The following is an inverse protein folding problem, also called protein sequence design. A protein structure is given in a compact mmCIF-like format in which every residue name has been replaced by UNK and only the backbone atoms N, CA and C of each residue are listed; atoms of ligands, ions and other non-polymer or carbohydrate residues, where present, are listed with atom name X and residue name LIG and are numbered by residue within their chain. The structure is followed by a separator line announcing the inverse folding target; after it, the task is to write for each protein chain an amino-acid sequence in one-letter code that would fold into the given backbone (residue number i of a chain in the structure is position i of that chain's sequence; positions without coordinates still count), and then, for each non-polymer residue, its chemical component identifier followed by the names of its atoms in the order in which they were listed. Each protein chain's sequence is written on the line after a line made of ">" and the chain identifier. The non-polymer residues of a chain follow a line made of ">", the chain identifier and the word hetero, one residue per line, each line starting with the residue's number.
data_IF_134706380674
#
_entry.id   IF_134706380674
#
_cell.length_a   1.000
_cell.length_b   1.000
_cell.length_c   1.000
_cell.angle_alpha   90.00
_cell.angle_beta   90.00
_cell.angle_gamma   90.00
#
_symmetry.space_group_name_H-M   'P 1'
#
loop_
_entity.id
_entity.type
_entity.pdbx_description
1 polymer ?
#
# COMPACT_ATOMS: atom_id res chain seq x y z
N UNK A 1 -0.28 10.93 15.85
CA UNK A 1 1.48 9.50 15.75
C UNK A 1 2.45 9.44 16.04
N UNK A 2 2.10 11.39 16.70
CA UNK A 2 3.66 12.09 16.55
C UNK A 2 3.93 11.28 17.59
N UNK A 3 3.93 10.76 18.50
CA UNK A 3 4.34 9.54 19.47
C UNK A 3 4.87 8.19 19.43
N UNK A 4 4.62 7.70 18.35
CA UNK A 4 4.63 6.50 18.01
C UNK A 4 5.40 6.13 16.62
N UNK A 5 7.25 5.36 17.11
CA UNK A 5 8.06 5.74 15.76
C UNK A 5 7.82 4.88 14.85
N UNK A 6 6.75 4.20 14.54
CA UNK A 6 6.24 2.93 13.14
C UNK A 6 4.87 3.22 13.22
N UNK A 7 3.97 3.72 12.29
CA UNK A 7 2.52 3.58 12.34
C UNK A 7 2.44 2.79 11.12
N UNK A 8 1.73 1.49 11.46
CA UNK A 8 1.22 0.26 10.31
C UNK A 8 -0.56 1.33 9.46
N UNK A 9 -0.55 1.55 8.48
CA UNK A 9 -1.83 1.92 8.00
C UNK A 9 -2.28 0.93 6.71
N UNK A 10 -3.35 -0.10 7.40
CA UNK A 10 -3.88 -1.07 6.86
C UNK A 10 -4.96 -0.75 6.08
N UNK A 11 -5.75 -0.91 4.93
CA UNK A 11 -6.49 -0.60 4.20
C UNK A 11 -7.73 -1.22 3.79
N UNK A 12 -6.68 -2.38 3.30
CA UNK A 12 -7.70 -3.76 2.99
C UNK A 12 -7.87 -3.23 1.48
N UNK A 13 -9.20 -3.60 1.51
CA UNK A 13 -10.54 -3.18 0.15
C UNK A 13 -10.83 -1.82 0.53
N UNK A 14 -10.35 -0.59 0.74
CA UNK A 14 -11.04 0.60 1.25
C UNK A 14 -10.54 1.43 -0.25
N UNK A 15 -11.94 1.53 -0.56
CA UNK A 15 -11.62 2.69 -1.85
C UNK A 15 -12.79 3.59 -1.82
N UNK A 16 -12.85 4.67 -1.99
CA UNK A 16 -14.07 5.81 -2.18
C UNK A 16 -15.32 5.01 -3.26
N UNK A 17 -16.55 4.76 -2.42
CA UNK A 17 -17.84 4.57 -2.78
C UNK A 17 -18.85 5.26 -3.19
N UNK A 18 -18.24 6.51 -4.01
CA UNK A 18 -19.18 8.00 -3.86
C UNK A 18 -20.38 6.98 -5.19
N UNK A 19 -19.77 6.61 -6.00
CA UNK A 19 -20.67 6.15 -7.02
C UNK A 19 -21.64 4.47 -6.97
N UNK A 20 -21.25 4.13 -5.90
CA UNK A 20 -21.64 2.55 -5.52
C UNK A 20 -23.32 3.28 -4.49
N UNK A 21 -23.22 4.08 -3.46
CA UNK A 21 -23.96 4.93 -3.06
C UNK A 21 -24.47 6.49 -3.04
N UNK A 22 -24.91 6.66 -4.25
CA UNK A 22 -24.66 8.36 -4.09
C UNK A 22 -25.64 9.44 -3.34
N UNK A 23 -27.07 8.38 -2.55
CA UNK A 23 -27.42 8.78 -1.35
C UNK A 23 -26.92 8.68 -0.06
N UNK A 24 -25.24 8.39 0.26
CA UNK A 24 -24.45 8.38 1.25
C UNK A 24 -24.00 9.64 1.57
N UNK A 25 -24.11 10.37 2.54
CA UNK A 25 -23.34 12.12 3.06
C UNK A 25 -22.15 11.73 3.55
N UNK A 26 -21.59 10.21 3.29
CA UNK A 26 -20.37 10.03 4.32
C UNK A 26 -19.71 9.39 2.81
N UNK A 27 -18.31 10.45 2.65
CA UNK A 27 -17.43 10.00 1.85
C UNK A 27 -16.49 9.05 2.16
N UNK A 28 -16.34 7.48 1.94
CA UNK A 28 -14.78 6.68 2.07
C UNK A 28 -14.00 7.24 1.16
N UNK A 29 -12.87 7.33 1.05
CA UNK A 29 -11.82 7.48 0.89
C UNK A 29 -10.39 6.52 1.51
N UNK A 30 -9.85 6.08 0.64
CA UNK A 30 -8.42 5.58 0.78
C UNK A 30 -7.80 6.76 1.98
N UNK A 31 -7.46 7.86 1.60
CA UNK A 31 -6.87 8.67 2.19
C UNK A 31 -7.68 10.26 2.23
N UNK A 32 -8.37 10.24 3.25
CA UNK A 32 -9.18 11.48 3.14
C UNK A 32 -8.57 12.80 3.26
N UNK A 33 -8.82 13.98 2.96
CA UNK A 33 -8.00 15.40 3.52
C UNK A 33 -7.54 15.28 4.83
N UNK A 34 -8.27 15.45 5.83
CA UNK A 34 -7.48 15.07 7.17
C UNK A 34 -6.37 14.12 7.18
N UNK A 35 -6.74 12.90 6.85
CA UNK A 35 -5.59 11.84 6.67
C UNK A 35 -4.73 12.15 6.56
N UNK A 36 -4.47 12.73 4.89
CA UNK A 36 -3.40 12.73 4.30
C UNK A 36 -2.84 14.33 5.48
N UNK A 37 -3.29 14.91 5.31
CA UNK A 37 -2.59 16.59 6.25
C UNK A 37 -1.62 15.46 7.70
N UNK A 38 -2.23 14.74 8.63
CA UNK A 38 -1.62 13.87 9.39
C UNK A 38 -0.72 13.31 9.47
N UNK A 39 -0.73 12.37 8.04
CA UNK A 39 0.74 11.86 7.42
C UNK A 39 1.35 12.58 6.86
N UNK A 40 1.44 13.55 6.22
CA UNK A 40 2.19 14.40 5.99
C UNK A 40 3.05 14.89 6.93
N UNK A 41 2.56 15.40 7.91
CA UNK A 41 2.99 16.16 9.45
C UNK A 41 3.89 15.03 9.84
N UNK A 42 3.02 13.98 10.32
CA UNK A 42 3.63 12.46 10.87
C UNK A 42 5.45 12.00 9.81
N UNK A 43 5.14 12.23 8.76
CA UNK A 43 6.36 11.90 8.04
C UNK A 43 7.30 12.82 7.91
N UNK A 44 7.27 14.33 8.02
CA UNK A 44 7.69 15.44 8.40
C UNK A 44 8.95 15.28 9.23
N UNK A 45 7.88 14.56 10.20
CA UNK A 45 8.58 14.72 11.81
C UNK A 45 9.67 13.46 11.39
N UNK A 46 9.79 12.77 10.81
CA UNK A 46 10.69 11.85 10.66
C UNK A 46 10.26 10.43 11.39
N UNK A 47 8.61 10.44 10.96
CA UNK A 47 8.17 8.70 11.10
C UNK A 47 8.51 8.10 10.37
N UNK A 48 8.02 6.88 10.75
CA UNK A 48 8.34 5.69 9.76
C UNK A 48 6.78 5.11 9.44
N UNK A 49 6.35 5.12 8.27
CA UNK A 49 5.11 5.17 7.81
C UNK A 49 5.07 3.57 7.03
N UNK A 50 4.31 2.38 7.57
CA UNK A 50 3.86 1.36 6.77
C UNK A 50 2.50 1.85 6.38
N UNK A 51 2.31 1.41 4.51
CA UNK A 51 0.46 1.27 4.38
C UNK A 51 0.25 0.10 3.61
N UNK A 52 -0.46 -0.47 3.21
CA UNK A 52 -0.69 -1.35 2.55
C UNK A 52 -2.26 -1.42 2.29
N UNK A 53 -2.68 -1.95 0.72
CA UNK A 53 -4.41 -1.80 0.25
C UNK A 53 -4.22 -1.72 -0.88
N UNK A 54 -5.31 -2.62 -1.44
CA UNK A 54 -5.41 -2.83 -3.06
C UNK A 54 -5.73 -1.49 -3.56
N UNK A 55 -6.45 -0.36 -3.35
CA UNK A 55 -6.64 0.52 -3.74
C UNK A 55 -6.17 2.27 -3.83
N UNK A 56 -5.19 2.18 -2.75
CA UNK A 56 -3.79 3.86 -2.58
C UNK A 56 -3.33 3.90 -3.45
N UNK A 57 -3.88 3.87 -5.02
CA UNK A 57 -3.02 4.38 -6.12
C UNK A 57 -4.36 4.84 -6.41
N UNK A 58 -5.21 3.91 -7.17
CA UNK A 58 -6.08 3.89 -7.58
C UNK A 58 -6.94 5.03 -7.61
N UNK A 59 -7.80 4.86 -6.31
CA UNK A 59 -8.63 5.93 -5.10
C UNK A 59 -7.84 7.43 -5.14
N UNK A 60 -6.60 7.10 -4.90
CA UNK A 60 -5.77 8.91 -5.14
C UNK A 60 -5.29 9.73 -6.53
N UNK A 61 -6.11 8.50 -7.90
CA UNK A 61 -5.36 9.02 -9.24
C UNK A 61 -6.19 9.72 -9.30
N UNK A 62 -7.63 10.44 -9.29
CA UNK A 62 -8.71 11.42 -9.66
C UNK A 62 -8.35 12.74 -9.39
N UNK A 63 -7.42 12.78 -8.58
CA UNK A 63 -6.98 14.51 -8.49
C UNK A 63 -5.68 14.91 -8.65
N UNK A 64 -4.96 16.14 -9.14
CA UNK A 64 -4.09 16.36 -8.63
C UNK A 64 -3.36 16.58 -7.26
N UNK A 65 -4.33 16.63 -5.96
CA UNK A 65 -3.43 16.84 -4.84
C UNK A 65 -3.80 15.62 -4.15
N UNK A 66 -4.67 14.67 -4.67
CA UNK A 66 -5.00 13.42 -3.85
C UNK A 66 -2.70 13.15 -4.83
N UNK A 67 -2.70 13.01 -6.01
CA UNK A 67 -1.12 12.00 -6.32
C UNK A 67 -0.25 13.25 -6.46
N UNK A 68 -0.39 14.41 -5.57
CA UNK A 68 0.79 15.29 -5.24
C UNK A 68 1.17 14.64 -3.49
N UNK A 69 -0.13 14.03 -3.04
CA UNK A 69 0.28 13.42 -1.55
C UNK A 69 0.97 12.02 -1.89
N UNK A 70 0.82 11.39 -2.69
CA UNK A 70 1.17 9.61 -3.03
C UNK A 70 2.58 9.82 -3.66
N UNK A 71 2.65 10.64 -4.39
CA UNK A 71 4.30 11.00 -4.88
C UNK A 71 5.03 12.05 -4.01
N UNK A 72 4.80 12.62 -3.55
CA UNK A 72 5.85 13.88 -2.70
C UNK A 72 5.99 13.29 -1.33
N UNK A 73 4.78 12.27 -0.67
CA UNK A 73 5.06 11.80 0.75
C UNK A 73 5.07 10.60 1.02
N UNK A 74 4.54 10.02 0.19
CA UNK A 74 4.11 8.42 0.28
C UNK A 74 5.09 7.76 -0.81
N UNK A 75 5.29 8.63 -1.86
CA UNK A 75 7.06 7.92 -2.87
C UNK A 75 6.34 6.96 -3.59
N UNK A 76 5.29 7.46 -4.21
CA UNK A 76 4.82 6.15 -5.58
C UNK A 76 3.90 6.88 -6.07
N UNK A 77 3.77 6.41 -7.65
CA UNK A 77 3.02 6.72 -8.94
C UNK A 77 2.39 5.57 -8.61
N UNK A 78 0.47 5.84 -9.16
CA UNK A 78 -0.22 4.84 -9.76
C UNK A 78 0.17 4.55 -11.08
N UNK A 79 0.20 3.25 -11.30
CA UNK A 79 0.71 2.95 -13.00
C UNK A 79 -0.71 2.38 -13.47
N UNK A 80 -1.47 1.77 -12.71
CA UNK A 80 -2.71 0.74 -13.25
C UNK A 80 -3.24 0.05 -12.08
N UNK A 81 -4.15 -0.79 -12.11
CA UNK A 81 -5.15 -1.99 -11.27
C UNK A 81 -5.04 -3.31 -12.21
N UNK A 82 -4.14 -4.60 -11.41
CA UNK A 82 -4.44 -5.88 -12.07
C UNK A 82 -6.12 -6.23 -12.14
N UNK A 83 -6.34 -6.11 -12.85
CA UNK A 83 -7.96 -6.81 -12.62
C UNK A 83 -7.84 -8.07 -13.29
N UNK A 84 -6.91 -8.79 -14.05
CA UNK A 84 -6.53 -9.86 -14.63
C UNK A 84 -5.49 -10.53 -14.04
N UNK A 85 -5.19 -10.76 -12.98
CA UNK A 85 -3.82 -11.78 -12.57
C UNK A 85 -4.42 -12.87 -12.34
N UNK A 86 -4.36 -14.23 -12.73
CA UNK A 86 -4.77 -15.54 -12.66
C UNK A 86 -3.96 -15.96 -11.52
N UNK A 87 -2.39 -15.04 -11.35
CA UNK A 87 -1.63 -15.82 -10.05
C UNK A 87 -1.86 -15.76 -8.89
N UNK A 88 -2.19 -14.86 -8.67
CA UNK A 88 -1.87 -13.16 -7.63
C UNK A 88 -0.52 -13.62 -6.28
N UNK A 89 0.56 -13.99 -7.07
CA UNK A 89 1.97 -14.22 -6.85
C UNK A 89 2.34 -13.23 -6.88
N UNK A 90 3.36 -12.72 -6.04
CA UNK A 90 4.22 -11.77 -6.07
C UNK A 90 5.68 -11.83 -5.26
N UNK A 91 6.58 -11.50 -5.94
CA UNK A 91 7.85 -11.63 -5.45
C UNK A 91 8.63 -10.63 -5.18
N UNK A 92 9.25 -10.61 -4.04
CA UNK A 92 9.87 -9.96 -3.37
C UNK A 92 10.72 -10.61 -2.09
N UNK A 93 11.76 -9.33 -1.50
CA UNK A 93 12.62 -9.95 -0.57
C UNK A 93 13.20 -11.41 -0.44
N UNK A 94 13.24 -11.78 -1.48
CA UNK A 94 13.69 -13.34 -1.62
C UNK A 94 12.57 -14.51 -1.56
N UNK A 95 11.46 -13.31 -1.58
CA UNK A 95 10.17 -14.39 -1.40
C UNK A 95 9.39 -14.49 -2.87
N UNK A 96 8.40 -15.83 -2.60
CA UNK A 96 7.30 -15.46 -3.23
C UNK A 96 6.44 -15.61 -2.42
N UNK A 97 5.27 -14.26 -2.37
CA UNK A 97 4.49 -14.61 -1.50
C UNK A 97 3.25 -15.04 -2.75
N UNK A 98 1.69 -15.68 -2.07
CA UNK A 98 0.81 -15.70 -2.37
C UNK A 98 -0.32 -14.79 -1.87
N UNK A 99 -1.87 -14.41 -2.72
CA UNK A 99 -2.78 -13.47 -2.15
C UNK A 99 -3.84 -14.08 -3.16
N UNK A 100 -4.88 -14.12 -2.24
CA UNK A 100 -6.16 -14.71 -2.81
C UNK A 100 -6.91 -13.70 -3.72
N UNK A 101 -6.90 -14.46 -5.28
CA UNK A 101 -7.81 -13.97 -6.12
C UNK A 101 -9.09 -14.03 -5.94
N UNK A 102 -9.76 -15.25 -5.29
CA UNK A 102 -11.08 -15.94 -4.99
C UNK A 102 -10.92 -15.80 -3.92
N UNK A 103 -12.13 -15.60 -2.75
CA UNK A 103 -12.04 -15.41 -1.96
C UNK A 103 -11.97 -16.89 -0.70
N UNK A 104 -11.33 -17.61 0.06
CA UNK A 104 -11.30 -18.45 0.76
C UNK A 104 -11.62 -18.39 2.33
N UNK A 105 -11.51 -19.74 3.10
CA UNK A 105 -11.66 -19.86 4.31
C UNK A 105 -10.69 -18.98 5.59
N UNK A 106 -9.60 -18.45 4.59
CA UNK A 106 -8.54 -17.22 5.20
C UNK A 106 -8.22 -15.91 5.07
N UNK A 107 -9.28 -15.81 3.95
CA UNK A 107 -8.42 -14.17 3.15
C UNK A 107 -9.98 -13.72 1.98
N UNK A 108 -10.06 -12.90 2.29
CA UNK A 108 -10.93 -12.27 0.85
C UNK A 108 -10.06 -12.15 -0.18
N UNK A 109 -11.26 -12.30 -1.29
CA UNK A 109 -10.54 -12.13 -2.73
C UNK A 109 -10.12 -10.77 -2.93
N UNK A 110 -8.74 -10.39 -3.03
CA UNK A 110 -7.87 -9.01 -3.77
C UNK A 110 -7.81 -9.17 -5.19
N UNK A 111 -9.41 -8.85 -5.67
CA UNK A 111 -9.67 -9.03 -7.37
C UNK A 111 -9.32 -7.69 -8.28
N UNK A 112 -9.14 -6.16 -7.70
CA UNK A 112 -7.79 -5.76 -8.63
C UNK A 112 -6.87 -5.15 -7.72
N UNK A 113 -5.48 -5.44 -7.38
CA UNK A 113 -4.62 -4.94 -6.19
C UNK A 113 -3.87 -3.91 -7.01
N UNK A 114 -2.92 -2.75 -6.85
CA UNK A 114 -2.35 -1.34 -7.49
C UNK A 114 -1.26 -1.74 -7.91
N UNK A 115 -0.59 -1.80 -9.15
CA UNK A 115 0.50 -1.46 -9.42
C UNK A 115 1.16 0.37 -9.09
N UNK A 116 1.94 0.02 -8.14
CA UNK A 116 2.20 1.36 -7.56
C UNK A 116 4.03 1.22 -8.36
N UNK A 117 4.29 2.64 -8.67
CA UNK A 117 5.82 2.50 -9.22
C UNK A 117 6.63 3.61 -8.22
N UNK A 118 7.91 3.36 -7.96
CA UNK A 118 8.81 4.39 -7.14
C UNK A 118 8.56 5.82 -7.77
N UNK A 119 8.35 7.03 -6.93
CA UNK A 119 8.91 8.55 -6.95
C UNK A 119 10.14 8.94 -6.72
N UNK A 120 10.80 9.55 -7.01
CA UNK A 120 12.10 9.93 -6.73
C UNK A 120 13.12 9.27 -6.24
N UNK A 121 13.82 9.36 -4.95
CA UNK A 121 14.95 7.87 -4.74
C UNK A 121 14.17 6.82 -4.11
N UNK A 122 13.00 6.68 -4.19
CA UNK A 122 11.96 5.65 -3.90
C UNK A 122 12.84 4.25 -4.66
N UNK A 123 12.67 2.80 -4.33
CA UNK A 123 12.81 1.79 -5.00
C UNK A 123 11.90 0.39 -4.81
N UNK A 124 11.60 -0.21 -5.80
CA UNK A 124 10.80 -1.41 -5.80
C UNK A 124 11.05 -2.38 -5.21
N UNK A 125 10.30 -2.74 -4.45
CA UNK A 125 10.10 -4.49 -3.28
C UNK A 125 9.65 -5.59 -3.28
N UNK A 126 8.30 -5.20 -4.38
CA UNK A 126 7.62 -6.47 -4.51
C UNK A 126 7.21 -5.76 -6.02
N UNK A 127 7.16 -7.11 -6.64
CA UNK A 127 6.55 -7.28 -8.12
C UNK A 127 5.90 -8.08 -8.30
N UNK A 128 4.43 -7.88 -9.09
CA UNK A 128 3.57 -9.01 -9.61
C UNK A 128 3.85 -9.83 -10.56
N UNK A 129 3.33 -11.10 -10.27
CA UNK A 129 4.13 -12.32 -11.30
C UNK A 129 2.72 -12.60 -12.29
N UNK A 130 2.86 -12.63 -13.64
CA UNK A 130 4.73 -12.90 -14.64
C UNK A 130 4.90 -11.73 -14.23
N UNK A 131 6.11 -11.04 -13.87
CA UNK A 131 6.71 -9.62 -13.65
C UNK A 131 6.89 -9.02 -14.18
N UNK A 132 6.32 -7.75 -14.41
CA UNK A 132 6.20 -6.28 -14.91
C UNK A 132 5.89 -5.24 -14.02
N UNK A 133 5.20 -5.52 -13.05
CA UNK A 133 4.49 -4.07 -12.87
C UNK A 133 5.10 -4.74 -11.30
N UNK A 134 5.51 -3.11 -10.14
CA UNK A 134 5.70 -2.79 -9.18
C UNK A 134 4.25 -3.01 -8.37
N UNK A 135 4.46 -4.18 -7.44
CA UNK A 135 3.61 -4.26 -6.28
C UNK A 135 3.87 -3.69 -4.91
N UNK A 136 4.83 -2.91 -4.44
CA UNK A 136 5.18 -2.43 -3.77
C UNK A 136 6.72 -1.31 -3.49
N UNK A 137 6.85 -0.48 -2.79
CA UNK A 137 8.00 0.08 -2.92
C UNK A 137 8.36 0.46 -1.36
N UNK A 138 9.62 0.98 -1.15
CA UNK A 138 10.25 1.29 -0.11
C UNK A 138 10.99 2.90 -0.88
N UNK A 139 10.87 3.46 0.46
CA UNK A 139 11.74 5.22 0.73
C UNK A 139 12.07 5.25 2.00
N UNK A 140 13.81 5.72 1.76
CA UNK A 140 14.87 5.86 3.12
C UNK A 140 14.92 7.40 2.92
N UNK A 141 14.28 8.53 3.72
CA UNK A 141 15.32 9.36 3.52
C UNK A 141 14.80 10.36 4.89
N UNK A 142 14.91 11.51 5.00
CA UNK A 142 14.07 11.86 6.72
C UNK A 142 13.61 11.23 7.10
N UNK A 143 12.23 10.63 6.37
CA UNK A 143 11.64 9.91 7.09
C UNK A 143 11.43 8.36 6.50
N UNK A 144 10.57 7.30 6.74
CA UNK A 144 10.78 5.87 5.99
C UNK A 144 9.20 5.95 5.82
N UNK A 145 8.77 5.11 4.56
CA UNK A 145 7.94 4.60 3.79
C UNK A 145 7.71 3.42 3.22
N UNK A 146 7.24 2.75 3.28
CA UNK A 146 6.90 1.18 2.72
C UNK A 146 5.20 1.23 2.39
N UNK A 147 5.02 0.68 1.01
CA UNK A 147 4.26 0.89 0.47
C UNK A 147 3.55 -0.51 -0.01
N UNK A 148 2.63 -0.80 -0.17
CA UNK A 148 2.24 -1.98 -0.80
C UNK A 148 0.74 -1.89 -1.36
N UNK A 149 0.91 -1.84 -3.02
CA UNK A 149 -0.55 -2.23 -3.68
C UNK A 149 -1.17 -3.56 -3.26
N UNK A 150 -1.46 -4.15 -2.67
CA UNK A 150 -1.76 -5.26 -2.05
C UNK A 150 -2.04 -5.26 -0.39
N UNK A 151 -2.89 -5.49 0.03
CA UNK A 151 -3.63 -5.67 1.35
C UNK A 151 -2.35 -6.60 2.33
N UNK A 152 -1.58 -6.25 3.37
CA UNK A 152 -0.34 -7.05 4.11
C UNK A 152 -1.32 -8.28 4.60
N UNK A 153 -2.31 -8.15 4.97
CA UNK A 153 -3.25 -9.22 5.42
C UNK A 153 -3.85 -10.31 4.82
N UNK A 154 -3.19 -10.36 3.90
CA UNK A 154 -4.28 -10.91 2.67
C UNK A 154 -2.90 -11.84 2.30
N UNK A 155 -1.91 -11.91 2.84
CA UNK A 155 -0.96 -12.75 2.29
C UNK A 155 -1.31 -13.62 3.07
N UNK A 156 -1.74 -15.29 2.10
CA UNK A 156 -1.75 -15.96 2.42
C UNK A 156 -0.77 -17.20 3.67
N UNK A 157 -0.19 -17.28 3.43
CA UNK A 157 1.27 -17.83 4.54
C UNK A 157 1.15 -16.82 5.63
N UNK A 158 1.26 -17.28 7.07
CA UNK A 158 1.42 -16.50 7.96
C UNK A 158 2.58 -16.35 8.45
N UNK A 159 3.69 -17.83 8.17
CA UNK A 159 4.52 -17.72 7.80
C UNK A 159 5.81 -16.69 7.26
N UNK A 160 5.16 -16.39 5.98
CA UNK A 160 5.46 -14.71 4.89
C UNK A 160 4.97 -13.67 5.45
N UNK A 161 3.95 -13.92 6.34
CA UNK A 161 3.75 -12.26 6.74
C UNK A 161 4.78 -11.85 7.72
N UNK A 162 4.93 -12.99 8.73
CA UNK A 162 5.74 -12.81 9.56
C UNK A 162 7.32 -12.20 9.21
N UNK A 163 7.64 -13.10 7.89
CA UNK A 163 9.01 -13.17 7.73
C UNK A 163 8.88 -11.17 6.92
N UNK A 164 7.73 -10.44 6.23
CA UNK A 164 7.78 -9.85 5.87
C UNK A 164 7.63 -8.89 6.40
N UNK A 165 6.85 -8.60 7.89
CA UNK A 165 6.35 -7.55 8.64
C UNK A 165 8.10 -7.55 9.05
N UNK A 166 8.94 -8.59 9.93
CA UNK A 166 10.55 -8.57 10.05
C UNK A 166 11.29 -7.99 9.33
N UNK A 167 11.54 -7.60 8.01
CA UNK A 167 12.14 -7.10 7.07
C UNK A 167 10.98 -5.72 6.96
N UNK A 168 10.57 -5.49 7.16
CA UNK A 168 9.75 -3.61 7.19
C UNK A 168 10.43 -2.88 8.75
N UNK A 169 9.42 -4.17 9.84
CA UNK A 169 10.54 -3.62 10.76
C UNK A 169 11.94 -3.22 10.91
N UNK A 170 12.70 -4.06 10.28
CA UNK A 170 14.51 -3.71 10.14
C UNK A 170 14.44 -2.52 9.22
N UNK A 171 13.62 -2.71 8.22
CA UNK A 171 13.77 -1.51 7.13
C UNK A 171 13.95 0.08 7.72
N UNK A 172 12.86 -0.07 9.06
CA UNK A 172 12.41 0.83 9.77
C UNK A 172 13.47 1.35 10.90
N UNK A 173 14.32 0.16 11.12
CA UNK A 173 15.99 0.32 12.16
C UNK A 173 15.45 -0.45 13.62
N UNK A 174 13.94 -0.98 13.35
CA UNK A 174 14.03 -1.70 14.76
C UNK A 174 14.90 -3.18 14.67
N UNK A 175 15.27 -3.38 16.09
CA UNK A 175 16.15 -4.29 16.15
C UNK A 175 16.08 -5.75 16.18
#
# INVERSE_FOLDING_TARGET
>A
PEHYPIVDFILGLEKDDILSNPARKTYYKTFSSPMQRILTAYCQSGGNLLVSGSYIGSDMSNSQGNREFTEKILKYGFQGSLKDTRSGQITGLGRTLQIPRLPNEKAYAVTAPDCIVPVDSAFPVFVYQPGQYSAGIAYKGNYRVFAMGFPFESIESETDRAIVMAAILKFFGEK
#
